data_IF_002795921376
#
_entry.id   IF_002795921376
#
_cell.length_a   1.000
_cell.length_b   1.000
_cell.length_c   1.000
_cell.angle_alpha   90.00
_cell.angle_beta   90.00
_cell.angle_gamma   90.00
#
_symmetry.space_group_name_H-M   'P 1'
#
loop_
_entity.id
_entity.type
_entity.pdbx_description
1 polymer ?
#
# COMPACT_ATOMS: atom_id res chain seq x y z
N UNK A 1 17.65 30.95 -5.79
CA UNK A 1 17.90 29.29 -5.27
C UNK A 1 17.40 28.45 -6.34
N UNK A 2 18.72 27.45 -5.89
CA UNK A 2 18.22 26.03 -6.39
C UNK A 2 16.85 25.56 -5.62
N UNK A 3 15.28 25.41 -6.14
CA UNK A 3 14.41 24.88 -5.73
C UNK A 3 14.97 23.45 -5.03
N UNK A 4 15.36 22.99 -3.78
CA UNK A 4 15.57 21.76 -3.46
C UNK A 4 13.84 20.88 -3.62
N UNK A 5 14.66 19.61 -4.39
CA UNK A 5 13.53 18.79 -4.56
C UNK A 5 12.34 18.16 -3.53
N UNK A 6 11.01 18.49 -3.60
CA UNK A 6 10.02 17.91 -2.80
C UNK A 6 10.02 16.80 -2.64
N UNK A 7 9.69 15.93 -1.54
CA UNK A 7 9.25 14.98 -1.35
C UNK A 7 8.07 14.30 -0.25
N UNK A 8 7.06 13.55 -0.93
CA UNK A 8 5.91 13.11 -0.22
C UNK A 8 5.97 11.87 0.35
N UNK A 9 5.86 11.59 1.95
CA UNK A 9 5.72 10.62 2.40
C UNK A 9 4.17 10.00 2.64
N UNK A 10 3.32 8.82 2.20
CA UNK A 10 2.45 8.43 2.95
C UNK A 10 2.68 7.66 4.03
N UNK A 11 1.89 7.43 4.88
CA UNK A 11 1.92 6.37 6.17
C UNK A 11 0.49 5.71 6.20
N UNK A 12 0.37 4.51 6.31
CA UNK A 12 -0.83 4.16 6.41
C UNK A 12 -0.92 2.78 7.22
N UNK A 13 -2.02 2.17 7.89
CA UNK A 13 -1.92 0.76 8.45
C UNK A 13 -2.13 -0.61 7.35
N UNK A 14 -2.72 -0.52 6.38
CA UNK A 14 -2.65 -1.56 5.39
C UNK A 14 -2.56 -1.42 3.92
N UNK A 15 -2.24 -2.33 3.32
CA UNK A 15 -2.26 -2.19 1.82
C UNK A 15 -3.78 -2.43 0.99
N UNK A 16 -3.79 -1.08 0.72
CA UNK A 16 -5.12 -0.56 -0.02
C UNK A 16 -5.59 0.73 0.16
N UNK A 17 -5.48 1.01 1.80
CA UNK A 17 -5.59 2.49 2.39
C UNK A 17 -4.86 3.54 1.53
N UNK A 18 -4.17 3.37 0.63
CA UNK A 18 -2.78 4.57 -0.21
C UNK A 18 -4.29 4.79 -1.36
N UNK A 19 -4.46 3.95 -2.10
CA UNK A 19 -5.33 3.67 -3.05
C UNK A 19 -6.52 4.38 -2.64
N UNK A 20 -7.21 3.85 -1.64
CA UNK A 20 -8.52 4.58 -0.93
C UNK A 20 -8.30 6.16 -0.34
N UNK A 21 -7.36 6.64 0.35
CA UNK A 21 -7.09 7.34 0.87
C UNK A 21 -6.71 9.15 0.39
N UNK A 22 -5.56 8.50 -0.36
CA UNK A 22 -4.69 9.25 -1.60
C UNK A 22 -4.17 8.97 -2.67
N UNK A 23 -4.72 8.22 -3.16
CA UNK A 23 -4.53 7.53 -4.64
C UNK A 23 -4.03 8.68 -5.63
N UNK A 24 -5.14 9.66 -5.70
CA UNK A 24 -4.96 10.64 -6.50
C UNK A 24 -4.03 11.84 -6.15
N UNK A 25 -4.01 11.65 -4.98
CA UNK A 25 -2.51 12.62 -4.75
C UNK A 25 -1.36 12.14 -4.73
N UNK A 26 -0.93 10.69 -4.44
CA UNK A 26 -0.05 10.16 -4.70
C UNK A 26 0.73 10.04 -6.32
N UNK A 27 -0.27 9.72 -7.04
CA UNK A 27 -0.04 9.64 -8.66
C UNK A 27 -0.49 11.15 -8.98
N UNK A 28 -0.45 12.43 -8.69
CA UNK A 28 -0.43 13.32 -8.79
C UNK A 28 1.12 14.19 -9.08
N UNK A 29 1.62 13.86 -7.73
CA UNK A 29 2.74 14.34 -7.03
C UNK A 29 3.91 13.22 -7.61
N UNK A 30 3.87 11.91 -8.18
CA UNK A 30 4.57 11.14 -9.04
C UNK A 30 5.16 11.97 -10.23
N UNK A 31 3.82 12.37 -11.16
CA UNK A 31 3.67 12.58 -12.11
C UNK A 31 4.41 13.91 -12.33
N UNK A 32 4.00 14.56 -11.15
CA UNK A 32 4.65 16.23 -11.46
C UNK A 32 6.15 15.82 -11.02
N UNK A 33 6.61 14.54 -10.97
CA UNK A 33 8.21 14.57 -10.36
C UNK A 33 9.02 14.62 -8.99
N UNK A 34 7.66 14.83 -8.36
CA UNK A 34 7.50 14.79 -6.80
C UNK A 34 8.44 13.45 -6.00
N UNK A 35 9.50 13.10 -5.27
CA UNK A 35 9.68 11.68 -4.92
C UNK A 35 8.28 11.23 -3.87
N UNK A 36 8.11 10.26 -4.17
CA UNK A 36 6.74 9.10 -3.35
C UNK A 36 7.50 8.21 -2.56
N UNK A 37 7.15 8.27 -1.24
CA UNK A 37 7.43 7.05 -0.62
C UNK A 37 6.17 6.52 -0.06
N UNK A 38 5.19 5.51 0.03
CA UNK A 38 4.61 4.88 0.81
C UNK A 38 5.13 4.15 1.82
N UNK A 39 5.28 3.92 3.48
CA UNK A 39 4.98 3.54 4.46
C UNK A 39 3.64 2.91 5.32
N UNK A 40 3.56 1.40 4.80
CA UNK A 40 2.55 0.68 5.32
C UNK A 40 2.94 -0.26 6.20
N UNK A 41 2.08 -0.26 7.98
CA UNK A 41 2.26 -0.92 8.89
C UNK A 41 2.51 -2.20 9.12
N UNK A 42 1.83 -2.96 7.96
CA UNK A 42 1.16 -4.12 8.25
C UNK A 42 1.39 -4.75 6.94
N UNK A 43 0.63 -6.44 6.67
CA UNK A 43 0.54 -6.67 5.12
C UNK A 43 -0.90 -7.43 5.15
N UNK A 44 -1.65 -6.62 6.21
CA UNK A 44 -3.08 -6.94 6.18
C UNK A 44 -3.74 -8.31 5.73
N UNK A 45 -2.58 -9.05 7.00
CA UNK A 45 -2.81 -10.54 7.66
C UNK A 45 -4.42 -11.46 7.76
N UNK A 46 -4.61 -10.61 8.09
CA UNK A 46 -6.39 -10.74 8.16
C UNK A 46 -7.20 -10.11 7.91
N UNK A 47 -7.40 -9.42 6.95
CA UNK A 47 -8.11 -8.88 5.78
C UNK A 47 -8.89 -9.95 5.34
N UNK A 48 -10.61 -9.25 4.55
CA UNK A 48 -11.56 -9.66 4.40
C UNK A 48 -11.58 -10.28 2.74
N UNK A 49 -11.56 -11.75 2.47
CA UNK A 49 -11.32 -12.06 1.02
C UNK A 49 -12.82 -11.59 0.34
N UNK A 50 -12.63 -11.03 -0.69
CA UNK A 50 -13.71 -10.39 -1.33
C UNK A 50 -14.29 -11.35 -2.53
N UNK A 51 -12.81 -11.70 -3.68
CA UNK A 51 -12.34 -12.17 -4.37
C UNK A 51 -13.47 -13.51 -4.71
N UNK A 52 -14.05 -13.73 -5.75
CA UNK A 52 -14.99 -14.82 -5.52
C UNK A 52 -14.42 -15.76 -6.65
N UNK A 53 -13.06 -15.60 -6.99
CA UNK A 53 -12.19 -17.04 -7.14
C UNK A 53 -11.30 -17.41 -6.77
N UNK A 54 -11.45 -17.08 -5.56
CA UNK A 54 -10.27 -17.45 -4.54
C UNK A 54 -10.65 -18.01 -3.43
N UNK A 55 -10.74 -19.26 -3.27
CA UNK A 55 -11.00 -20.12 -2.01
C UNK A 55 -9.98 -19.27 -0.73
N UNK A 56 -11.14 -18.88 0.38
CA UNK A 56 -10.39 -18.00 1.36
C UNK A 56 -9.67 -18.74 2.34
N UNK A 57 -9.80 -20.21 2.68
CA UNK A 57 -9.19 -21.13 3.19
C UNK A 57 -7.75 -21.84 2.35
N UNK A 58 -7.37 -21.61 1.20
CA UNK A 58 -6.58 -21.78 0.49
C UNK A 58 -5.80 -20.10 0.50
N UNK A 59 -6.69 -19.05 0.47
CA UNK A 59 -5.72 -17.45 0.26
C UNK A 59 -5.77 -17.04 1.65
N UNK A 60 -6.12 -17.20 2.97
CA UNK A 60 -5.84 -16.36 4.23
C UNK A 60 -4.51 -16.93 4.77
N UNK A 61 -3.78 -18.36 4.41
CA UNK A 61 -2.48 -18.45 5.05
C UNK A 61 -1.29 -17.73 4.27
N UNK A 62 -2.02 -16.94 2.73
CA UNK A 62 -1.01 -16.86 1.84
C UNK A 62 -1.59 -15.10 1.97
N UNK A 63 -2.55 -14.59 2.59
CA UNK A 63 -2.83 -13.43 2.52
C UNK A 63 -1.68 -12.17 2.29
N UNK A 64 -0.87 -12.36 3.11
CA UNK A 64 0.12 -11.23 3.40
C UNK A 64 0.91 -10.85 2.33
N UNK A 65 0.88 -12.09 1.48
CA UNK A 65 1.72 -12.31 0.19
C UNK A 65 0.92 -11.65 -1.12
N UNK A 66 -0.07 -12.33 -1.01
CA UNK A 66 -1.23 -11.78 -2.09
C UNK A 66 -1.25 -10.17 -1.95
N UNK A 67 -1.42 -9.76 -0.81
CA UNK A 67 -1.36 -7.91 -0.46
C UNK A 67 -0.68 -7.24 -0.86
N UNK A 68 0.53 -8.26 -0.74
CA UNK A 68 2.04 -7.44 -0.51
C UNK A 68 2.38 -7.19 -2.53
N UNK A 69 1.68 -8.16 -2.82
CA UNK A 69 2.14 -8.48 -4.44
C UNK A 69 0.67 -7.32 -5.13
N UNK A 70 -0.11 -7.25 -4.39
CA UNK A 70 -1.61 -6.36 -5.21
C UNK A 70 -0.58 -4.79 -4.89
N UNK A 71 -0.61 -4.48 -3.67
CA UNK A 71 0.25 -3.04 -3.41
C UNK A 71 1.11 -2.98 -4.30
N UNK A 72 2.19 -3.67 -4.82
CA UNK A 72 3.21 -3.27 -5.88
C UNK A 72 2.27 -3.04 -6.71
N UNK A 73 1.70 -3.82 -7.35
CA UNK A 73 0.89 -3.07 -8.59
C UNK A 73 0.23 -2.12 -8.61
N UNK A 74 -0.36 -2.33 -7.25
CA UNK A 74 -0.81 -0.25 -7.07
C UNK A 74 0.29 0.50 -7.57
N UNK A 75 0.98 0.23 -6.33
CA UNK A 75 2.16 1.38 -6.19
C UNK A 75 2.77 1.65 -7.70
N UNK A 76 2.72 0.53 -8.73
CA UNK A 76 3.09 0.97 -9.67
C UNK A 76 2.79 1.91 -10.89
N UNK A 77 1.10 1.33 -10.63
CA UNK A 77 0.14 2.21 -11.43
C UNK A 77 0.06 3.65 -11.03
N UNK A 78 0.10 3.86 -9.97
CA UNK A 78 0.23 5.07 -8.97
C UNK A 78 2.01 5.78 -8.81
N UNK A 79 2.63 5.63 -9.65
CA UNK A 79 4.38 5.87 -9.75
C UNK A 79 4.73 5.87 -8.55
N UNK A 80 4.46 5.44 -7.43
CA UNK A 80 5.11 5.64 -6.20
C UNK A 80 6.57 4.97 -6.23
N UNK A 81 7.70 5.74 -5.62
CA UNK A 81 9.06 5.21 -6.07
C UNK A 81 9.45 4.60 -5.11
N UNK A 82 8.93 4.61 -4.00
CA UNK A 82 9.44 3.40 -2.25
C UNK A 82 7.86 2.75 -2.07
N UNK A 83 8.31 1.55 -1.86
CA UNK A 83 7.91 0.94 -0.52
C UNK A 83 8.31 0.01 0.39
N UNK A 84 8.06 0.67 1.92
CA UNK A 84 8.46 0.05 3.29
C UNK A 84 7.22 -0.74 3.93
N UNK A 85 7.94 -1.35 4.64
CA UNK A 85 7.29 -2.01 5.42
C UNK A 85 7.86 -2.14 6.70
N UNK A 86 7.17 -1.87 8.05
CA UNK A 86 7.06 -1.14 9.50
C UNK A 86 7.24 -2.90 10.02
N UNK A 87 6.66 -3.81 9.65
CA UNK A 87 6.51 -5.17 9.69
C UNK A 87 5.62 -5.30 11.24
N UNK A 88 5.11 -4.97 10.94
CA UNK A 88 3.52 -5.25 12.44
C UNK A 88 2.55 -5.90 11.93
N UNK A 89 2.01 -6.94 12.70
CA UNK A 89 1.13 -7.62 12.26
C UNK A 89 -0.32 -7.22 12.43
N UNK A 90 -1.29 -7.28 11.41
CA UNK A 90 -2.56 -6.61 11.03
C UNK A 90 -3.19 -7.32 12.58
N UNK A 91 -3.65 -6.05 13.46
CA UNK A 91 -4.60 -6.58 14.83
C UNK A 91 -6.24 -6.80 14.18
N UNK A 92 -6.37 -6.84 12.93
CA UNK A 92 -7.66 -7.21 12.40
C UNK A 92 -9.17 -5.99 13.17
N UNK A 93 -10.14 -6.14 12.87
CA UNK A 93 -11.24 -4.92 13.38
C UNK A 93 -11.18 -4.62 14.65
N UNK A 94 -10.74 -5.65 15.56
CA UNK A 94 -10.95 -5.43 17.28
C UNK A 94 -10.16 -4.21 18.13
N UNK A 95 -8.73 -4.84 17.24
CA UNK A 95 -7.23 -4.50 18.00
C UNK A 95 -6.74 -5.12 18.85
#
# INVERSE_FOLDING_TARGET
>A
MSEEPLSLLAVEPHPDDESIGMGGTLARYSAEGVRTTLVTATRGEVGEILDKDLDPKEAAPRLATIREGELRNALKILGVNELVFLGYEDSGMAG
#
